data_IF_404144072921
#
_entry.id   IF_404144072921
#
_cell.length_a   1.000
_cell.length_b   1.000
_cell.length_c   1.000
_cell.angle_alpha   90.00
_cell.angle_beta   90.00
_cell.angle_gamma   90.00
#
_symmetry.space_group_name_H-M   'P 1'
#
loop_
_entity.id
_entity.type
_entity.pdbx_description
1 polymer ?
#
# COMPACT_ATOMS: atom_id res chain seq x y z
N UNK A 1 -19.72 22.04 8.10
CA UNK A 1 -18.43 20.83 8.63
C UNK A 1 -17.45 20.59 7.32
N UNK A 2 -16.67 20.40 7.80
CA UNK A 2 -15.19 20.21 6.16
C UNK A 2 -15.67 18.77 6.04
N UNK A 3 -16.74 17.80 4.78
CA UNK A 3 -16.46 16.84 4.85
C UNK A 3 -14.85 15.96 4.83
N UNK A 4 -14.88 14.50 5.22
CA UNK A 4 -13.65 14.00 5.54
C UNK A 4 -13.08 13.76 4.50
N UNK A 5 -11.72 14.02 3.84
CA UNK A 5 -11.34 13.68 2.68
C UNK A 5 -11.68 11.74 2.13
N UNK A 6 -11.92 11.24 3.15
CA UNK A 6 -12.25 9.62 3.00
C UNK A 6 -13.49 9.27 2.62
N UNK A 7 -14.77 10.38 2.84
CA UNK A 7 -16.25 10.51 2.08
C UNK A 7 -16.02 11.02 0.21
N UNK A 8 -15.27 11.93 0.35
CA UNK A 8 -15.35 12.81 -1.17
C UNK A 8 -15.11 11.56 -1.61
N UNK A 9 -13.38 10.78 -1.50
CA UNK A 9 -13.61 9.80 -2.43
C UNK A 9 -14.31 8.72 -2.54
N UNK A 10 -15.20 8.55 -2.00
CA UNK A 10 -16.22 7.35 -1.81
C UNK A 10 -17.50 8.10 -2.65
N UNK A 11 -17.85 9.04 -2.24
CA UNK A 11 -18.96 10.15 -2.90
C UNK A 11 -18.53 10.18 -4.42
N UNK A 12 -17.10 10.32 -4.92
CA UNK A 12 -16.60 10.62 -6.24
C UNK A 12 -16.37 9.06 -6.91
N UNK A 13 -16.20 8.02 -6.33
CA UNK A 13 -16.72 6.86 -6.52
C UNK A 13 -17.92 6.53 -6.92
N UNK A 14 -18.83 6.70 -5.97
CA UNK A 14 -20.13 6.20 -6.56
C UNK A 14 -20.46 7.08 -7.88
N UNK A 15 -20.06 8.38 -8.03
CA UNK A 15 -20.66 9.52 -9.18
C UNK A 15 -20.18 9.16 -10.36
N UNK A 16 -18.89 8.13 -10.13
CA UNK A 16 -18.52 7.22 -11.64
C UNK A 16 -19.16 5.99 -12.25
N UNK A 17 -20.08 5.82 -11.42
CA UNK A 17 -20.84 4.41 -11.69
C UNK A 17 -19.67 3.57 -11.82
N UNK A 18 -18.98 3.41 -10.98
CA UNK A 18 -18.18 2.11 -10.86
C UNK A 18 -18.69 1.25 -10.04
N UNK A 19 -18.64 -0.30 -10.68
CA UNK A 19 -18.99 -1.48 -9.57
C UNK A 19 -17.82 -2.30 -9.89
N UNK A 20 -17.58 -2.73 -7.81
CA UNK A 20 -16.82 -3.54 -7.36
C UNK A 20 -17.78 -5.15 -8.08
N UNK A 21 -16.90 -5.98 -8.66
CA UNK A 21 -18.18 -7.15 -8.76
C UNK A 21 -18.27 -7.79 -7.35
N UNK A 22 -19.14 -9.21 -7.39
CA UNK A 22 -19.05 -9.88 -6.07
C UNK A 22 -18.01 -10.67 -5.95
N UNK A 23 -17.45 -10.14 -4.33
CA UNK A 23 -16.46 -10.82 -4.16
C UNK A 23 -16.82 -11.83 -2.80
N UNK A 24 -16.35 -13.02 -2.82
CA UNK A 24 -16.15 -13.56 -1.95
C UNK A 24 -15.17 -13.16 -0.59
N UNK A 25 -15.93 -13.61 0.66
CA UNK A 25 -14.59 -12.78 1.49
C UNK A 25 -14.93 -14.14 2.87
N UNK A 26 -13.31 -14.39 3.45
CA UNK A 26 -13.45 -14.94 4.60
C UNK A 26 -12.46 -14.54 5.37
N UNK A 27 -12.87 -14.32 7.20
CA UNK A 27 -11.40 -14.18 7.32
C UNK A 27 -10.73 -15.52 8.10
N UNK A 28 -9.78 -15.45 7.77
CA UNK A 28 -9.14 -17.11 8.45
C UNK A 28 -9.16 -16.89 10.15
N UNK A 29 -9.31 -18.29 10.65
CA UNK A 29 -9.64 -18.16 12.04
C UNK A 29 -8.06 -18.59 12.20
N UNK A 30 -7.77 -17.34 13.49
CA UNK A 30 -6.13 -17.26 14.09
C UNK A 30 -6.10 -15.96 14.13
N UNK A 31 -4.54 -15.81 15.06
CA UNK A 31 -4.37 -14.15 15.89
C UNK A 31 -3.90 -12.80 15.06
N UNK A 32 -4.06 -13.39 13.56
CA UNK A 32 -3.49 -12.68 12.07
C UNK A 32 -4.46 -12.29 11.87
N UNK A 33 -5.80 -12.32 11.78
CA UNK A 33 -7.20 -11.94 10.93
C UNK A 33 -6.92 -11.91 9.79
N UNK A 34 -6.11 -12.72 9.30
CA UNK A 34 -6.08 -12.70 7.89
C UNK A 34 -7.32 -12.92 6.70
N UNK A 35 -7.68 -11.99 6.22
CA UNK A 35 -9.08 -11.93 5.26
C UNK A 35 -8.34 -11.83 3.91
N UNK A 36 -9.22 -13.03 3.10
CA UNK A 36 -9.34 -13.54 2.09
C UNK A 36 -10.29 -13.42 1.09
N UNK A 37 -9.72 -12.44 -0.12
CA UNK A 37 -10.80 -12.67 -0.88
C UNK A 37 -10.71 -13.52 -2.20
N UNK A 38 -12.31 -13.92 -3.09
CA UNK A 38 -12.08 -14.78 -4.35
C UNK A 38 -13.66 -14.00 -4.94
N UNK A 39 -13.07 -13.60 -6.10
CA UNK A 39 -13.51 -12.96 -7.54
C UNK A 39 -13.01 -13.28 -8.68
N UNK A 40 -14.01 -14.60 -9.17
CA UNK A 40 -13.11 -14.94 -10.51
C UNK A 40 -13.22 -14.24 -11.70
N UNK A 41 -13.95 -12.93 -11.89
CA UNK A 41 -13.63 -11.75 -12.71
C UNK A 41 -12.51 -11.24 -12.01
N UNK A 42 -11.78 -10.78 -11.23
CA UNK A 42 -10.53 -9.85 -10.67
C UNK A 42 -9.77 -10.03 -11.59
N UNK A 43 -9.29 -11.07 -12.69
CA UNK A 43 -7.88 -11.10 -13.37
C UNK A 43 -8.17 -10.68 -14.68
N UNK A 44 -9.45 -10.70 -14.79
CA UNK A 44 -9.70 -10.34 -16.27
C UNK A 44 -9.46 -9.02 -16.94
N UNK A 45 -9.61 -8.01 -15.79
CA UNK A 45 -9.46 -6.86 -16.27
C UNK A 45 -8.31 -5.77 -15.99
N UNK A 46 -7.18 -6.86 -15.33
CA UNK A 46 -6.04 -6.02 -14.79
C UNK A 46 -5.05 -5.56 -16.13
N UNK A 47 -4.61 -4.13 -15.71
CA UNK A 47 -3.85 -3.74 -17.01
C UNK A 47 -2.13 -4.89 -17.15
N UNK A 48 -1.81 -5.01 -18.62
CA UNK A 48 -0.48 -6.00 -18.60
C UNK A 48 0.61 -5.13 -17.82
N UNK A 49 1.02 -6.05 -17.04
CA UNK A 49 2.28 -5.62 -16.28
C UNK A 49 3.40 -5.08 -17.02
N UNK A 50 3.97 -3.85 -16.69
CA UNK A 50 5.56 -3.84 -17.67
C UNK A 50 6.48 -4.47 -16.90
N UNK A 51 6.98 -5.14 -17.70
CA UNK A 51 8.08 -6.18 -17.53
C UNK A 51 9.88 -5.39 -16.79
N UNK A 52 9.51 -3.99 -17.22
CA UNK A 52 10.58 -3.19 -16.29
C UNK A 52 10.80 -3.97 -14.72
N UNK A 53 9.14 -3.90 -14.47
CA UNK A 53 9.08 -3.82 -13.11
C UNK A 53 9.64 -5.39 -12.03
N UNK A 54 10.12 -6.12 -13.53
CA UNK A 54 10.15 -7.39 -12.87
C UNK A 54 11.41 -7.78 -12.60
N UNK A 55 12.03 -6.76 -12.60
CA UNK A 55 13.66 -6.56 -12.47
C UNK A 55 14.30 -5.86 -11.10
N UNK A 56 13.70 -5.74 -10.77
CA UNK A 56 13.94 -4.67 -9.43
C UNK A 56 14.66 -3.35 -9.53
N UNK A 57 14.89 -2.27 -8.35
CA UNK A 57 14.65 -1.41 -8.34
C UNK A 57 15.70 -0.53 -9.30
N UNK A 58 17.15 -0.99 -9.95
CA UNK A 58 17.75 -0.49 -10.35
C UNK A 58 17.44 -0.27 -11.98
N UNK A 59 16.01 -0.92 -12.63
CA UNK A 59 15.56 -0.70 -14.06
C UNK A 59 14.30 0.18 -13.65
N UNK A 60 14.15 0.52 -12.73
CA UNK A 60 12.55 1.27 -12.11
C UNK A 60 13.00 2.64 -12.51
N UNK A 61 14.46 3.32 -12.40
CA UNK A 61 14.52 4.43 -12.58
C UNK A 61 14.24 5.71 -13.67
N UNK A 62 13.77 4.42 -14.79
CA UNK A 62 13.97 4.88 -16.41
C UNK A 62 12.67 5.25 -16.18
N UNK A 63 12.12 6.69 -17.14
CA UNK A 63 10.86 6.85 -17.74
C UNK A 63 9.97 5.92 -18.07
N UNK A 64 8.68 5.47 -18.14
CA UNK A 64 8.07 4.33 -18.68
C UNK A 64 8.50 4.44 -20.78
N UNK A 65 8.91 2.70 -21.16
CA UNK A 65 8.92 2.87 -22.32
C UNK A 65 7.60 3.41 -23.22
N UNK A 66 7.99 4.16 -24.30
CA UNK A 66 6.61 4.74 -25.35
C UNK A 66 5.74 3.42 -25.35
N UNK A 67 6.12 1.88 -25.48
CA UNK A 67 4.76 1.08 -25.70
C UNK A 67 4.32 0.83 -24.44
N UNK A 68 4.67 0.67 -23.15
CA UNK A 68 3.99 0.82 -22.34
C UNK A 68 2.71 1.79 -21.98
N UNK A 69 1.93 0.72 -21.38
CA UNK A 69 0.62 1.46 -20.49
C UNK A 69 1.01 2.73 -19.51
N UNK A 70 0.79 4.21 -19.58
CA UNK A 70 0.97 4.98 -18.28
C UNK A 70 -0.71 5.89 -18.18
N UNK A 71 -0.12 6.15 -17.07
CA UNK A 71 -1.60 7.08 -16.62
C UNK A 71 -1.79 8.08 -17.37
N UNK A 72 -1.23 8.21 -18.20
CA UNK A 72 -1.58 9.65 -19.66
C UNK A 72 -2.91 9.37 -20.91
N UNK A 73 -2.53 8.10 -20.68
CA UNK A 73 -3.20 7.30 -21.43
C UNK A 73 -5.08 6.43 -21.29
N UNK A 74 -5.20 7.20 -19.73
CA UNK A 74 -6.49 6.78 -19.36
C UNK A 74 -7.67 7.34 -19.97
N UNK A 75 -9.22 6.88 -19.84
CA UNK A 75 -10.21 7.49 -20.46
C UNK A 75 -10.93 8.35 -19.50
N UNK A 76 -11.47 10.18 -19.79
CA UNK A 76 -12.16 10.86 -18.87
C UNK A 76 -12.92 10.29 -17.87
N UNK A 77 -13.92 9.11 -18.31
CA UNK A 77 -14.19 8.27 -17.32
C UNK A 77 -13.43 7.70 -16.07
N UNK A 78 -12.34 7.23 -16.37
CA UNK A 78 -11.51 6.37 -15.26
C UNK A 78 -11.05 7.65 -13.92
N UNK A 79 -11.15 8.69 -14.34
CA UNK A 79 -10.86 10.16 -13.96
C UNK A 79 -12.13 10.49 -12.35
N UNK A 80 -11.77 10.12 -11.16
CA UNK A 80 -12.97 10.18 -10.41
C UNK A 80 -12.96 11.75 -9.89
N UNK A 81 -12.07 12.26 -9.29
CA UNK A 81 -10.88 13.62 -8.62
C UNK A 81 -10.38 14.22 -8.74
N UNK A 82 -9.71 15.41 -8.52
CA UNK A 82 -8.53 15.55 -8.36
C UNK A 82 -8.11 16.05 -7.01
N UNK A 83 -7.60 16.44 -6.96
CA UNK A 83 -6.25 15.80 -5.68
C UNK A 83 -5.54 17.39 -5.43
N UNK A 84 -5.38 18.27 -4.54
CA UNK A 84 -4.47 19.39 -3.99
C UNK A 84 -3.91 19.14 -2.81
N UNK A 85 -2.71 19.19 -2.62
CA UNK A 85 -2.03 19.23 -1.66
C UNK A 85 -1.33 20.74 -1.39
N UNK A 86 -1.37 21.23 -0.52
CA UNK A 86 -1.10 22.71 -0.69
C UNK A 86 0.63 22.49 0.29
N UNK A 87 1.68 22.12 -0.45
CA UNK A 87 2.56 22.21 0.58
C UNK A 87 3.35 23.17 1.37
N UNK A 88 2.69 24.36 1.50
CA UNK A 88 2.99 25.36 2.65
C UNK A 88 3.16 24.94 3.82
N UNK A 89 4.53 24.69 4.13
CA UNK A 89 4.46 25.08 5.43
C UNK A 89 4.80 24.26 6.56
N UNK A 90 5.25 24.06 7.69
CA UNK A 90 6.09 23.05 8.75
C UNK A 90 4.73 22.01 9.30
N UNK A 91 3.42 22.41 8.82
CA UNK A 91 1.82 22.27 9.08
C UNK A 91 1.94 20.87 8.25
N UNK A 92 1.07 19.89 8.58
CA UNK A 92 0.91 18.69 7.55
C UNK A 92 -0.13 19.65 6.40
N UNK A 93 -0.10 19.64 5.29
CA UNK A 93 -0.49 20.14 4.19
C UNK A 93 -1.73 20.00 4.37
N UNK A 94 -2.71 20.88 3.37
CA UNK A 94 -3.99 20.80 3.33
C UNK A 94 -4.12 20.15 2.38
N UNK A 95 -5.25 19.17 2.37
CA UNK A 95 -5.73 18.05 1.33
C UNK A 95 -7.23 18.79 1.01
N UNK A 96 -7.45 18.98 0.12
CA UNK A 96 -8.22 19.28 -1.24
C UNK A 96 -8.97 17.90 -2.19
N UNK A 97 -10.06 17.80 -2.15
CA UNK A 97 -11.12 16.92 -2.91
C UNK A 97 -11.58 18.18 -3.95
N UNK A 98 -11.62 17.73 -5.64
CA UNK A 98 -11.97 19.07 -6.19
C UNK A 98 -12.77 17.73 -7.65
N UNK A 99 -13.49 18.42 -8.26
CA UNK A 99 -14.12 18.31 -9.30
C UNK A 99 -13.10 17.81 -10.78
N UNK A 100 -13.03 17.33 -11.57
CA UNK A 100 -11.97 16.95 -12.68
C UNK A 100 -12.41 18.18 -13.58
N UNK A 101 -11.93 19.86 -13.06
CA UNK A 101 -12.34 21.13 -14.39
C UNK A 101 -11.04 21.13 -15.29
N UNK A 102 -9.80 20.10 -15.26
CA UNK A 102 -9.03 20.50 -15.98
C UNK A 102 -8.56 18.96 -16.46
N UNK A 103 -7.85 18.90 -17.68
CA UNK A 103 -7.44 17.48 -18.37
C UNK A 103 -5.95 17.22 -18.13
N UNK A 104 -5.30 15.78 -17.94
CA UNK A 104 -5.83 15.48 -16.78
C UNK A 104 -5.50 16.22 -15.16
N UNK A 105 -6.04 16.15 -14.25
CA UNK A 105 -5.09 17.12 -13.01
C UNK A 105 -3.76 16.91 -12.68
N UNK A 106 -3.03 17.58 -11.74
CA UNK A 106 -1.56 17.55 -11.72
C UNK A 106 -1.65 16.40 -10.77
N UNK A 107 -2.58 16.04 -9.56
CA UNK A 107 -2.58 14.99 -9.28
C UNK A 107 -4.02 14.22 -9.12
N UNK A 108 -4.41 13.35 -9.70
CA UNK A 108 -5.35 12.46 -10.50
C UNK A 108 -5.91 11.14 -8.89
N UNK A 109 -7.40 11.22 -8.91
CA UNK A 109 -7.49 10.02 -8.20
C UNK A 109 -8.41 9.38 -9.22
N UNK A 110 -8.12 8.20 -9.58
CA UNK A 110 -8.63 7.37 -10.62
C UNK A 110 -9.50 5.77 -9.80
N UNK A 111 -10.38 5.74 -10.90
CA UNK A 111 -10.91 4.51 -10.84
C UNK A 111 -10.05 3.52 -10.78
N UNK A 112 -9.62 2.15 -9.73
CA UNK A 112 -8.41 0.99 -9.83
C UNK A 112 -10.04 -0.13 -11.49
N UNK A 113 -9.15 -0.58 -12.24
CA UNK A 113 -10.00 -1.33 -13.17
C UNK A 113 -10.91 -2.36 -13.15
N UNK A 114 -10.13 -2.26 -11.82
CA UNK A 114 -10.46 -3.98 -11.50
C UNK A 114 -10.40 -3.75 -9.75
N UNK A 115 -11.41 -3.14 -9.29
CA UNK A 115 -11.81 -2.85 -8.23
C UNK A 115 -11.82 -4.44 -7.10
N UNK A 116 -11.17 -4.19 -5.80
CA UNK A 116 -11.51 -5.07 -4.72
C UNK A 116 -12.78 -5.33 -3.95
N UNK A 117 -12.99 -3.97 -3.71
CA UNK A 117 -14.19 -2.88 -2.72
C UNK A 117 -14.80 -2.10 -3.46
N UNK A 118 -15.92 -1.51 -3.07
CA UNK A 118 -16.47 -0.27 -3.26
C UNK A 118 -14.91 1.05 -2.63
N UNK A 119 -14.90 1.99 -3.42
CA UNK A 119 -13.82 3.14 -3.31
C UNK A 119 -12.17 2.33 -3.50
N UNK A 120 -12.26 1.40 -4.21
CA UNK A 120 -11.10 1.09 -4.35
C UNK A 120 -10.27 2.01 -5.98
N UNK A 121 -9.36 2.44 -5.57
CA UNK A 121 -8.95 3.65 -6.38
C UNK A 121 -7.61 3.71 -6.27
N UNK A 122 -6.88 4.56 -7.40
CA UNK A 122 -5.47 4.97 -7.61
C UNK A 122 -5.31 6.25 -7.18
N UNK A 123 -4.43 6.58 -6.58
CA UNK A 123 -3.85 7.82 -6.69
C UNK A 123 -2.35 7.99 -7.54
N UNK A 124 -2.48 8.90 -8.74
CA UNK A 124 -1.83 9.32 -9.88
C UNK A 124 -1.02 10.66 -9.12
N UNK A 125 0.66 10.57 -8.86
CA UNK A 125 1.07 12.24 -8.64
C UNK A 125 1.23 12.76 -9.82
N UNK A 126 1.19 13.43 -10.40
CA UNK A 126 2.37 14.36 -11.20
C UNK A 126 1.91 13.74 -12.41
N UNK A 127 0.72 13.60 -12.86
CA UNK A 127 0.02 12.70 -14.01
C UNK A 127 0.57 13.20 -15.36
N UNK A 128 0.65 14.08 -15.66
CA UNK A 128 1.55 14.50 -17.20
C UNK A 128 3.36 14.67 -16.46
N UNK A 129 3.67 14.14 -15.58
CA UNK A 129 5.36 13.94 -15.70
C UNK A 129 6.01 12.81 -15.74
N UNK A 130 5.10 11.84 -15.74
CA UNK A 130 5.46 10.28 -16.23
C UNK A 130 6.32 9.62 -15.36
N UNK A 131 6.26 10.04 -13.94
CA UNK A 131 7.55 9.65 -12.86
C UNK A 131 7.11 8.34 -13.15
N UNK A 132 8.56 7.63 -12.85
CA UNK A 132 8.58 5.98 -12.74
C UNK A 132 8.20 5.69 -11.43
N UNK A 133 7.74 4.65 -10.98
CA UNK A 133 6.99 4.16 -10.40
C UNK A 133 8.45 4.05 -8.91
N UNK A 134 8.67 4.87 -8.79
CA UNK A 134 9.31 5.29 -7.27
C UNK A 134 8.86 6.02 -6.32
N UNK A 135 8.97 5.97 -5.11
CA UNK A 135 8.26 6.96 -4.28
C UNK A 135 9.50 8.17 -3.84
N UNK A 136 8.85 9.43 -3.97
CA UNK A 136 9.81 10.55 -3.24
C UNK A 136 9.07 10.71 -2.18
N UNK A 137 10.22 11.74 -1.14
CA UNK A 137 9.68 12.60 -0.29
C UNK A 137 8.71 13.13 -0.12
N UNK A 138 8.21 14.08 -1.51
CA UNK A 138 7.36 15.00 -1.61
C UNK A 138 6.01 14.32 -1.74
N UNK A 139 6.34 12.96 -2.51
CA UNK A 139 4.45 12.09 -3.01
C UNK A 139 4.33 11.01 -1.56
N UNK A 140 5.44 10.89 -0.41
CA UNK A 140 5.56 10.00 1.02
C UNK A 140 4.80 11.16 1.88
N UNK A 141 5.34 12.65 1.65
CA UNK A 141 4.62 13.79 2.84
C UNK A 141 3.19 13.46 2.10
N UNK A 142 3.00 14.19 0.92
CA UNK A 142 1.79 13.78 0.35
C UNK A 142 0.70 12.82 0.74
N UNK A 143 0.70 11.49 0.55
CA UNK A 143 0.69 10.34 0.99
C UNK A 143 0.08 10.72 2.29
N UNK A 144 0.50 10.97 3.69
CA UNK A 144 0.56 11.29 4.81
C UNK A 144 -0.01 11.99 4.88
N UNK A 145 -0.36 13.16 4.42
CA UNK A 145 -1.41 14.67 4.27
C UNK A 145 -2.63 14.03 4.27
N UNK A 146 -2.57 12.88 2.81
CA UNK A 146 -3.84 12.38 2.27
C UNK A 146 -4.50 11.71 3.39
N UNK A 147 -4.02 10.73 4.09
CA UNK A 147 -4.15 9.99 4.88
C UNK A 147 -4.51 10.70 6.58
N UNK A 148 -4.19 11.63 6.84
CA UNK A 148 -4.02 12.53 8.29
C UNK A 148 -5.42 12.76 7.61
N UNK A 149 -6.08 13.61 6.99
CA UNK A 149 -6.91 14.63 6.08
C UNK A 149 -7.93 13.77 6.69
N UNK A 150 -7.76 12.59 5.74
CA UNK A 150 -8.91 11.15 5.94
C UNK A 150 -9.37 10.97 7.50
N UNK A 151 -8.78 11.14 8.28
CA UNK A 151 -8.95 10.69 9.44
C UNK A 151 -9.95 9.26 9.75
N UNK A 152 -9.61 8.90 8.90
CA UNK A 152 -10.09 7.10 9.17
C UNK A 152 -9.55 5.73 9.16
N UNK A 153 -9.72 5.31 9.65
CA UNK A 153 -9.16 4.03 10.31
C UNK A 153 -9.00 3.09 9.23
N UNK A 154 -10.27 3.09 8.38
CA UNK A 154 -10.66 1.79 7.59
C UNK A 154 -9.96 2.51 6.03
N UNK A 155 -9.45 4.08 6.51
CA UNK A 155 -9.18 4.40 4.93
C UNK A 155 -7.09 3.94 4.62
N UNK A 156 -6.76 3.19 3.88
CA UNK A 156 -5.14 3.24 3.66
C UNK A 156 -4.85 3.80 2.40
N UNK A 157 -3.71 4.23 2.40
CA UNK A 157 -2.90 4.20 0.85
C UNK A 157 -1.68 3.27 1.05
N UNK A 158 -1.85 2.62 -0.19
CA UNK A 158 -0.61 1.36 -0.35
C UNK A 158 0.26 1.57 -1.80
N UNK A 159 1.39 1.44 -1.89
CA UNK A 159 2.61 1.57 -2.66
C UNK A 159 3.28 0.19 -3.13
N UNK A 160 3.45 -0.20 -4.22
CA UNK A 160 4.26 -0.89 -4.61
C UNK A 160 5.53 -0.79 -5.50
N UNK A 161 6.90 -0.63 -4.95
CA UNK A 161 7.81 -0.65 -5.83
C UNK A 161 7.99 -1.57 -6.69
N UNK A 162 8.89 -1.21 -7.75
CA UNK A 162 9.60 -2.48 -8.09
C UNK A 162 10.00 -3.66 -7.98
N UNK A 163 9.90 -4.20 -8.03
CA UNK A 163 10.31 -6.15 -7.59
C UNK A 163 9.42 -6.34 -6.24
N UNK A 164 8.02 -5.72 -6.17
CA UNK A 164 6.93 -5.34 -5.16
C UNK A 164 5.50 -5.40 -5.82
N UNK A 165 5.53 -6.32 -7.09
CA UNK A 165 3.91 -6.23 -7.55
C UNK A 165 3.58 -5.04 -8.26
N UNK A 166 4.54 -4.27 -8.45
CA UNK A 166 3.62 -2.85 -9.17
C UNK A 166 3.45 -3.40 -10.62
N UNK A 167 2.17 -2.87 -11.09
CA UNK A 167 1.89 -3.69 -12.61
C UNK A 167 2.17 -2.45 -13.37
N UNK A 168 2.24 -1.21 -13.40
CA UNK A 168 2.32 -0.14 -14.39
C UNK A 168 3.64 1.00 -13.37
N UNK A 169 4.61 1.11 -14.63
CA UNK A 169 5.52 1.90 -14.01
C UNK A 169 5.11 3.37 -14.59
N UNK A 170 4.32 3.90 -13.64
CA UNK A 170 3.93 5.24 -13.45
C UNK A 170 3.35 5.61 -12.36
N UNK A 171 4.24 6.50 -11.24
CA UNK A 171 3.52 6.73 -9.79
C UNK A 171 3.02 6.96 -9.72
N UNK A 172 2.05 5.36 -8.92
CA UNK A 172 0.67 5.42 -8.35
C UNK A 172 0.60 4.99 -6.73
N UNK A 173 -0.62 5.26 -6.01
CA UNK A 173 -0.80 4.33 -4.84
C UNK A 173 -2.12 3.90 -5.41
N UNK A 174 -2.47 2.98 -4.60
CA UNK A 174 -3.60 2.19 -4.31
C UNK A 174 -4.28 2.85 -2.84
N UNK A 175 -5.80 3.39 -3.47
CA UNK A 175 -6.51 3.61 -2.08
C UNK A 175 -7.55 2.14 -1.74
N UNK A 176 -7.45 1.89 -0.52
CA UNK A 176 -8.05 0.79 0.03
C UNK A 176 -9.42 1.17 1.16
N UNK A 177 -10.35 0.97 1.32
CA UNK A 177 -11.37 0.72 2.41
C UNK A 177 -12.14 -0.47 2.55
N UNK A 178 -11.35 -1.34 3.04
CA UNK A 178 -11.91 -2.65 3.81
C UNK A 178 -13.05 -2.89 4.29
N UNK A 179 -13.50 -1.59 5.38
CA UNK A 179 -14.95 -1.47 5.47
C UNK A 179 -16.21 -1.29 4.61
N UNK A 180 -15.64 -1.46 3.42
CA UNK A 180 -16.90 -1.39 2.52
C UNK A 180 -16.94 -2.95 1.73
N UNK A 181 -16.13 -3.76 2.48
CA UNK A 181 -16.03 -5.09 2.27
C UNK A 181 -17.43 -6.21 3.26
N UNK A 182 -16.75 -5.24 4.54
CA UNK A 182 -17.47 -5.77 6.06
C UNK A 182 -17.33 -4.45 6.87
N UNK A 183 -18.27 -3.41 7.56
CA UNK A 183 -17.61 -2.30 8.32
C UNK A 183 -16.78 -2.67 9.44
N UNK A 184 -16.71 -3.67 9.75
CA UNK A 184 -15.92 -4.09 11.34
C UNK A 184 -14.51 -4.27 10.57
N UNK A 185 -14.02 -4.29 9.30
CA UNK A 185 -12.44 -4.66 8.46
C UNK A 185 -12.08 -3.81 8.47
N UNK A 186 -10.53 -3.92 9.19
CA UNK A 186 -9.32 -2.74 8.48
C UNK A 186 -8.34 -3.93 8.08
N UNK A 187 -7.39 -3.40 7.82
CA UNK A 187 -6.15 -3.87 6.94
C UNK A 187 -5.56 -4.83 8.05
N UNK A 188 -5.53 -6.45 8.05
CA UNK A 188 -5.14 -6.57 9.33
C UNK A 188 -3.83 -6.37 10.26
N UNK A 189 -3.14 -5.82 9.70
CA UNK A 189 -1.55 -5.56 9.71
C UNK A 189 -1.67 -4.51 11.00
N UNK A 190 -2.96 -3.48 10.44
CA UNK A 190 -3.12 -2.56 12.01
C UNK A 190 -3.88 -2.66 12.53
N UNK A 191 -4.06 -3.77 13.20
CA UNK A 191 -4.37 -4.70 14.47
C UNK A 191 -3.53 -4.96 15.15
N UNK A 192 -2.45 -5.47 14.59
CA UNK A 192 -1.47 -6.23 15.09
C UNK A 192 -1.03 -5.31 16.28
N UNK A 193 -0.62 -5.91 17.44
CA UNK A 193 0.68 -5.36 18.57
C UNK A 193 1.92 -5.08 18.29
N UNK A 194 1.95 -3.95 18.38
CA UNK A 194 3.57 -3.01 18.03
C UNK A 194 4.81 -3.06 19.16
N UNK A 195 5.90 -3.51 18.50
CA UNK A 195 7.30 -2.96 19.96
C UNK A 195 7.92 -1.67 19.48
N UNK A 196 8.22 -1.42 19.98
CA UNK A 196 8.90 -0.03 19.84
C UNK A 196 10.23 -0.38 19.66
N UNK A 197 10.87 -0.17 18.34
CA UNK A 197 12.30 -0.85 18.17
C UNK A 197 13.21 0.43 18.91
N UNK A 198 13.12 1.58 18.23
CA UNK A 198 13.77 3.00 18.71
C UNK A 198 12.91 3.58 18.19
N UNK A 199 13.97 5.24 18.93
CA UNK A 199 13.54 6.72 18.57
C UNK A 199 14.81 7.49 18.26
N UNK A 200 14.22 8.71 16.96
CA UNK A 200 15.09 9.20 16.13
C UNK A 200 15.68 10.01 17.18
N UNK A 201 16.72 10.36 17.11
CA UNK A 201 17.18 11.47 18.21
C UNK A 201 16.86 13.09 17.65
N UNK A 202 16.85 13.36 18.98
CA UNK A 202 16.81 15.03 18.68
C UNK A 202 15.30 15.78 18.97
N UNK A 203 14.40 14.51 19.71
CA UNK A 203 12.78 14.72 20.48
C UNK A 203 11.65 15.04 18.91
N UNK A 204 12.08 14.26 18.50
CA UNK A 204 10.76 14.37 17.42
C UNK A 204 9.99 13.55 17.92
N UNK A 205 8.04 13.02 17.95
CA UNK A 205 7.50 12.71 18.60
C UNK A 205 7.75 11.19 17.76
N UNK A 206 7.84 10.52 16.64
CA UNK A 206 7.98 9.73 16.02
C UNK A 206 9.01 8.41 16.28
N UNK A 207 8.10 7.49 16.10
CA UNK A 207 8.79 6.36 17.08
C UNK A 207 8.92 5.25 15.98
N UNK A 208 9.89 4.04 15.82
CA UNK A 208 9.87 2.94 15.18
C UNK A 208 9.42 2.22 15.73
N UNK A 209 8.47 1.03 14.84
CA UNK A 209 7.93 -0.49 15.67
C UNK A 209 8.34 -1.78 14.71
N UNK A 210 8.38 -2.54 15.28
CA UNK A 210 8.38 -4.05 14.90
C UNK A 210 6.53 -4.55 14.98
N UNK A 211 6.26 -5.44 14.41
CA UNK A 211 5.27 -6.27 14.88
C UNK A 211 5.78 -7.66 14.67
N UNK A 212 5.86 -7.73 16.28
CA UNK A 212 6.70 -9.46 16.35
C UNK A 212 5.67 -10.76 16.22
N UNK A 213 4.60 -10.64 15.72
CA UNK A 213 3.38 -11.89 15.30
C UNK A 213 3.20 -12.09 13.80
N UNK A 214 3.86 -10.36 13.37
CA UNK A 214 3.84 -10.84 11.94
C UNK A 214 4.43 -11.19 11.24
N UNK A 215 4.28 -12.54 10.04
CA UNK A 215 5.28 -13.62 9.69
C UNK A 215 6.37 -12.86 8.95
N UNK A 216 5.99 -11.81 8.11
CA UNK A 216 7.40 -11.21 7.57
C UNK A 216 8.05 -9.68 8.67
N UNK A 217 9.28 -9.84 8.12
CA UNK A 217 9.58 -8.50 8.99
C UNK A 217 9.35 -7.54 8.65
N UNK A 218 8.58 -6.37 9.08
CA UNK A 218 8.00 -5.09 8.56
C UNK A 218 7.97 -3.63 9.80
N UNK A 219 8.32 -2.87 9.51
CA UNK A 219 8.18 -1.93 10.34
C UNK A 219 7.59 -0.55 10.22
N UNK A 220 6.87 -0.15 11.55
CA UNK A 220 5.67 0.80 11.64
C UNK A 220 6.51 2.04 11.94
N UNK A 221 6.10 3.12 11.37
CA UNK A 221 6.92 4.65 11.61
C UNK A 221 5.32 5.37 12.02
N UNK A 222 5.28 5.88 13.58
CA UNK A 222 4.05 6.70 14.18
C UNK A 222 4.40 7.40 15.06
N UNK A 223 3.29 7.60 16.37
CA UNK A 223 3.75 8.23 17.36
C UNK A 223 3.49 6.98 18.68
N UNK A 224 4.28 7.58 19.54
CA UNK A 224 4.20 6.91 21.07
C UNK A 224 3.15 7.25 21.60
N UNK A 225 2.01 6.09 22.04
CA UNK A 225 0.53 6.40 22.99
C UNK A 225 0.66 7.33 23.89
N UNK A 226 1.89 8.02 24.36
CA UNK A 226 1.92 8.80 25.51
C UNK A 226 2.56 10.34 24.84
N UNK A 227 2.18 10.52 23.45
CA UNK A 227 2.43 11.47 22.69
C UNK A 227 1.52 12.12 22.10
N UNK A 228 0.30 13.12 22.44
CA UNK A 228 -0.72 13.73 22.24
C UNK A 228 0.01 14.63 21.18
N UNK A 229 0.42 15.04 19.88
CA UNK A 229 0.87 16.08 19.22
C UNK A 229 -0.57 17.08 18.37
N UNK A 230 -0.58 18.43 19.04
CA UNK A 230 -1.30 19.35 18.18
C UNK A 230 -0.50 19.87 17.23
N UNK A 231 0.89 20.23 17.48
CA UNK A 231 1.78 20.89 16.46
C UNK A 231 2.07 20.77 15.55
N UNK A 232 2.13 19.40 14.30
CA UNK A 232 2.73 19.23 13.65
C UNK A 232 4.32 18.37 13.28
N UNK A 233 4.80 18.48 14.65
CA UNK A 233 5.77 17.47 14.71
C UNK A 233 5.77 16.21 14.45
N UNK A 234 4.82 15.63 14.85
CA UNK A 234 4.22 14.38 14.77
C UNK A 234 4.51 13.89 13.16
N UNK A 235 3.60 14.92 12.50
CA UNK A 235 3.48 14.83 11.08
C UNK A 235 4.65 14.08 10.42
N UNK A 236 5.73 15.55 10.79
CA UNK A 236 7.15 15.43 9.90
C UNK A 236 8.00 14.97 10.39
N UNK A 237 8.09 14.19 11.75
CA UNK A 237 8.93 13.27 12.30
C UNK A 237 8.34 11.78 12.03
N UNK A 238 7.05 11.59 11.62
CA UNK A 238 6.96 10.40 11.08
C UNK A 238 7.57 10.27 9.31
N UNK A 239 7.24 11.22 8.77
CA UNK A 239 7.31 11.63 7.26
C UNK A 239 8.96 11.37 7.41
N UNK A 240 9.82 12.25 8.23
CA UNK A 240 11.44 12.28 8.31
C UNK A 240 12.02 10.51 8.21
N UNK A 241 11.37 9.96 9.56
CA UNK A 241 11.79 8.71 9.88
C UNK A 241 11.63 7.71 9.19
N UNK A 242 10.10 7.45 8.23
CA UNK A 242 10.43 6.74 7.42
C UNK A 242 10.78 7.07 5.85
N UNK A 243 10.96 7.90 5.27
CA UNK A 243 11.83 8.42 4.20
C UNK A 243 13.21 8.03 4.46
N UNK A 244 13.84 7.93 5.89
CA UNK A 244 15.62 7.65 5.75
C UNK A 244 15.38 5.99 5.85
N UNK A 245 14.12 5.18 5.68
CA UNK A 245 14.14 3.87 5.38
C UNK A 245 13.91 3.63 4.17
N UNK A 246 13.18 4.34 3.52
CA UNK A 246 13.17 4.05 2.06
C UNK A 246 13.79 4.61 1.34
N UNK A 247 14.77 5.52 1.35
CA UNK A 247 15.59 6.25 0.63
C UNK A 247 17.24 4.97 1.01
N UNK A 248 17.34 4.61 2.23
CA UNK A 248 17.70 3.42 2.38
C UNK A 248 17.38 2.20 1.14
N UNK A 249 16.68 1.82 1.68
CA UNK A 249 16.05 0.74 0.63
C UNK A 249 16.35 0.73 -0.53
N UNK A 250 16.05 1.93 -1.07
CA UNK A 250 15.92 2.13 -2.90
C UNK A 250 17.62 2.54 -2.92
N UNK A 251 18.35 2.72 -2.49
CA UNK A 251 19.81 2.60 -2.64
C UNK A 251 20.68 1.58 -2.57
N UNK A 252 20.21 0.48 -1.70
CA UNK A 252 20.54 -0.74 -2.01
C UNK A 252 19.29 -1.53 -3.09
N UNK A 253 18.70 -1.33 -3.65
CA UNK A 253 17.94 -2.00 -4.65
C UNK A 253 17.19 -3.09 -4.17
N UNK A 254 16.24 -2.53 -2.63
CA UNK A 254 15.50 -3.75 -2.18
C UNK A 254 13.88 -3.52 -2.71
N UNK A 255 13.17 -4.43 -2.84
CA UNK A 255 12.05 -4.29 -3.02
C UNK A 255 10.94 -3.96 -1.83
N UNK A 256 10.07 -3.19 -1.78
CA UNK A 256 9.07 -2.77 -0.53
C UNK A 256 8.23 -1.88 -0.96
N UNK A 257 6.87 -3.14 0.50
CA UNK A 257 6.04 -2.33 0.34
C UNK A 257 5.58 -1.06 1.24
N UNK A 258 4.82 -0.38 0.76
CA UNK A 258 4.36 0.73 1.83
C UNK A 258 2.58 1.18 2.29
N UNK A 259 2.50 1.35 3.26
CA UNK A 259 0.78 1.05 3.58
C UNK A 259 0.58 2.59 4.36
N UNK A 260 0.21 3.48 4.09
CA UNK A 260 0.16 4.80 4.67
C UNK A 260 -1.58 4.64 5.15
N UNK A 261 -1.49 4.74 6.55
CA UNK A 261 -3.01 4.67 7.04
C UNK A 261 -3.17 5.40 8.59
N UNK A 262 -4.10 5.55 8.97
CA UNK A 262 -4.71 6.14 10.32
C UNK A 262 -4.69 5.44 11.45
N UNK A 263 -3.57 5.33 12.29
CA UNK A 263 -3.46 4.75 13.74
C UNK A 263 -4.73 5.08 14.52
N UNK A 264 -5.59 3.90 14.70
CA UNK A 264 -6.98 4.34 15.97
C UNK A 264 -6.21 4.72 17.19
N UNK A 265 -5.05 4.11 17.31
CA UNK A 265 -4.78 4.23 19.36
C UNK A 265 -4.04 5.42 19.83
N UNK A 266 -3.79 6.11 18.21
CA UNK A 266 -3.28 7.87 18.71
C UNK A 266 -3.70 9.00 17.53
N UNK A 267 -4.82 8.15 17.09
CA UNK A 267 -5.20 9.25 15.97
C UNK A 267 -4.16 9.99 15.52
N UNK A 268 -3.31 9.29 14.62
CA UNK A 268 -2.15 9.80 14.01
C UNK A 268 -1.81 8.97 13.05
N UNK A 269 -1.06 9.33 11.70
CA UNK A 269 -0.62 8.39 10.64
C UNK A 269 0.01 7.75 11.20
N UNK A 270 0.28 6.64 10.25
CA UNK A 270 1.23 5.38 10.31
C UNK A 270 1.57 4.83 9.16
N UNK A 271 2.84 4.75 8.85
CA UNK A 271 3.63 4.48 7.66
C UNK A 271 3.89 3.21 8.36
N UNK A 272 3.90 1.76 7.54
CA UNK A 272 4.09 0.73 7.77
C UNK A 272 5.05 0.10 6.43
N UNK A 273 6.15 -0.09 6.68
CA UNK A 273 7.00 -0.47 5.72
C UNK A 273 7.34 -2.23 5.54
N UNK A 274 7.57 -2.61 4.25
CA UNK A 274 7.73 -3.83 4.21
C UNK A 274 8.95 -4.57 3.45
N UNK A 275 9.63 -4.47 3.86
CA UNK A 275 11.35 -4.89 2.74
C UNK A 275 10.41 -5.87 2.79
N UNK A 276 11.41 -6.70 1.24
CA UNK A 276 10.90 -8.20 0.72
C UNK A 276 11.99 -8.26 0.46
N UNK A 277 11.98 -9.61 -0.44
CA UNK A 277 12.31 -9.97 -1.85
C UNK A 277 12.00 -9.86 -2.90
N UNK A 278 12.31 -10.08 -3.91
CA UNK A 278 12.19 -9.67 -5.19
C UNK A 278 10.99 -10.53 -5.54
N UNK A 279 10.13 -10.05 -6.11
CA UNK A 279 8.73 -10.58 -6.39
C UNK A 279 8.85 -11.47 -7.13
N UNK A 280 7.90 -13.39 -6.41
CA UNK A 280 7.82 -14.14 -7.61
C UNK A 280 6.33 -14.63 -7.15
N UNK A 281 6.13 -15.30 -7.75
CA UNK A 281 4.50 -16.17 -7.74
C UNK A 281 4.85 -16.95 -6.39
N UNK A 282 3.59 -16.83 -5.41
CA UNK A 282 3.71 -17.14 -3.96
C UNK A 282 2.77 -18.61 -3.67
N UNK A 283 3.37 -19.48 -3.10
CA UNK A 283 2.67 -20.72 -2.58
C UNK A 283 2.33 -22.12 -3.48
N UNK A 284 3.12 -21.62 -4.85
CA UNK A 284 2.81 -22.55 -5.89
C UNK A 284 3.09 -23.92 -5.22
N UNK A 285 3.89 -24.39 -4.53
CA UNK A 285 4.56 -25.95 -4.26
C UNK A 285 2.84 -25.94 -2.86
N UNK A 286 2.48 -24.82 -2.19
CA UNK A 286 1.50 -25.32 -0.88
C UNK A 286 0.27 -25.82 -1.25
N UNK A 287 -0.08 -25.25 -2.69
CA UNK A 287 -1.21 -25.69 -3.33
C UNK A 287 -1.37 -27.02 -4.14
N UNK A 288 -0.34 -27.53 -4.86
CA UNK A 288 0.63 -28.58 -5.68
C UNK A 288 -1.14 -29.91 -5.88
N UNK A 289 -0.89 -30.45 -4.05
CA UNK A 289 -1.80 -31.66 -3.84
C UNK A 289 -3.45 -31.13 -4.00
N UNK A 290 -3.88 -30.03 -4.48
CA UNK A 290 -5.15 -29.36 -4.43
C UNK A 290 -5.44 -29.40 -6.05
N UNK A 291 -4.23 -29.01 -7.08
CA UNK A 291 -4.89 -28.22 -8.22
C UNK A 291 -4.51 -29.83 -9.26
N UNK A 292 -5.52 -29.88 -9.83
CA UNK A 292 -5.50 -31.09 -10.55
C UNK A 292 -4.57 -30.77 -12.03
N UNK A 293 -4.06 -31.70 -12.59
CA UNK A 293 -3.13 -31.47 -14.17
C UNK A 293 -4.01 -30.32 -15.05
N UNK A 294 -3.62 -29.20 -15.16
CA UNK A 294 -4.93 -28.47 -16.12
C UNK A 294 -4.99 -27.14 -15.94
N UNK A 295 -5.13 -26.86 -14.30
CA UNK A 295 -5.76 -25.79 -13.89
C UNK A 295 -4.15 -25.12 -13.84
N UNK A 296 -4.05 -24.02 -14.19
CA UNK A 296 -2.49 -23.22 -14.40
C UNK A 296 -2.02 -23.15 -12.98
N UNK A 297 -0.55 -23.49 -12.94
CA UNK A 297 0.02 -23.25 -12.09
C UNK A 297 0.53 -21.80 -11.80
N UNK A 298 -0.47 -20.96 -11.75
CA UNK A 298 0.00 -19.45 -11.19
C UNK A 298 -0.10 -19.68 -10.05
N UNK A 299 0.70 -18.54 -9.03
CA UNK A 299 0.98 -18.59 -7.82
C UNK A 299 0.24 -17.38 -7.39
N UNK A 300 0.33 -16.88 -6.15
CA UNK A 300 -0.66 -15.94 -5.50
C UNK A 300 0.45 -14.83 -5.14
N UNK A 301 -0.15 -13.25 -5.95
CA UNK A 301 0.60 -12.60 -5.84
C UNK A 301 0.77 -11.40 -4.69
N UNK A 302 1.42 -11.42 -3.64
CA UNK A 302 1.70 -10.92 -2.67
C UNK A 302 2.40 -9.72 -3.04
N UNK A 303 1.56 -8.32 -3.30
CA UNK A 303 1.35 -7.17 -3.00
C UNK A 303 1.29 -6.91 -1.85
N UNK A 304 0.87 -4.97 -1.64
CA UNK A 304 0.86 -4.46 -0.33
C UNK A 304 -0.24 -4.60 0.36
N UNK A 305 -1.70 -5.25 -0.34
CA UNK A 305 -2.67 -5.51 0.16
C UNK A 305 -2.68 -7.08 0.98
N UNK A 306 -2.10 -8.12 0.34
CA UNK A 306 -1.42 -9.05 0.35
C UNK A 306 -0.72 -9.05 1.88
N UNK A 307 0.49 -8.75 1.62
CA UNK A 307 1.48 -8.61 2.76
C UNK A 307 0.98 -7.41 4.20
N UNK A 308 -0.26 -6.88 3.97
CA UNK A 308 -1.15 -5.62 5.08
C UNK A 308 -2.01 -7.40 5.62
N UNK A 309 -2.27 -8.46 5.05
CA UNK A 309 -3.34 -9.25 5.68
C UNK A 309 -4.32 -9.78 4.60
N UNK A 310 -4.64 -8.51 3.38
CA UNK A 310 -5.70 -8.64 2.71
C UNK A 310 -5.32 -9.65 1.23
N UNK A 311 -5.67 -10.70 1.23
CA UNK A 311 -5.16 -11.79 0.29
C UNK A 311 -6.66 -12.17 -1.00
N UNK A 312 -5.62 -11.95 -2.03
CA UNK A 312 -6.81 -12.43 -3.29
C UNK A 312 -6.35 -13.75 -3.90
N UNK A 313 -6.98 -14.95 -3.60
CA UNK A 313 -7.12 -16.38 -3.73
C UNK A 313 -6.34 -16.52 -5.32
N UNK A 314 -7.31 -15.37 -6.29
CA UNK A 314 -6.86 -16.07 -7.42
C UNK A 314 -7.88 -17.35 -8.07
N UNK A 315 -7.83 -18.28 -7.70
CA UNK A 315 -9.19 -19.82 -7.77
C UNK A 315 -9.77 -19.84 -6.57
N UNK A 316 -10.73 -20.57 -6.95
CA UNK A 316 -11.66 -21.50 -5.88
C UNK A 316 -11.54 -21.84 -5.35
N UNK A 317 -10.13 -23.00 -5.65
CA UNK A 317 -9.65 -23.89 -5.39
C UNK A 317 -8.57 -23.82 -3.53
N UNK A 318 -7.75 -22.02 -4.56
CA UNK A 318 -6.75 -21.50 -3.20
C UNK A 318 -7.85 -20.84 -2.48
N UNK A 319 -8.65 -20.21 -2.97
CA UNK A 319 -9.78 -19.74 -1.65
C UNK A 319 -10.27 -20.52 -0.75
N UNK A 320 -10.69 -21.82 -0.72
CA UNK A 320 -11.03 -23.05 -0.05
C UNK A 320 -10.61 -23.40 0.54
N UNK A 321 -9.04 -23.47 0.30
CA UNK A 321 -8.31 -24.09 1.09
C UNK A 321 -6.85 -23.09 1.09
N UNK A 322 -6.98 -22.15 1.55
CA UNK A 322 -5.95 -20.84 2.16
C UNK A 322 -6.14 -20.89 3.55
N UNK A 323 -5.16 -21.57 4.45
CA UNK A 323 -5.08 -21.33 5.28
C UNK A 323 -3.96 -20.50 6.26
N UNK A 324 -3.91 -20.03 7.82
CA UNK A 324 -3.13 -18.71 8.13
C UNK A 324 -1.39 -19.39 8.26
N UNK A 325 -1.76 -20.66 8.39
CA UNK A 325 -0.84 -21.31 8.45
C UNK A 325 0.28 -21.01 6.76
N UNK A 326 -0.71 -21.76 5.43
CA UNK A 326 0.26 -21.29 4.73
C UNK A 326 0.49 -19.73 4.12
N UNK A 327 -0.54 -18.57 4.89
CA UNK A 327 -0.11 -17.54 4.68
C UNK A 327 1.12 -17.29 5.88
N UNK A 328 1.88 -17.91 7.01
CA UNK A 328 2.84 -17.74 7.80
C UNK A 328 3.76 -17.91 6.94
N UNK A 329 3.55 -19.06 6.17
CA UNK A 329 4.98 -20.09 5.21
C UNK A 329 5.43 -18.89 3.79
N UNK A 330 4.23 -18.12 3.38
CA UNK A 330 4.58 -17.63 2.31
C UNK A 330 5.27 -16.56 2.63
N UNK A 331 4.62 -15.96 3.62
CA UNK A 331 5.61 -14.69 4.12
C UNK A 331 6.37 -14.66 4.54
N UNK A 332 6.66 -15.79 5.34
CA UNK A 332 8.09 -15.83 6.32
C UNK A 332 9.10 -16.44 4.90
N UNK A 333 9.00 -17.49 4.51
CA UNK A 333 10.67 -18.23 3.40
C UNK A 333 9.94 -17.57 2.26
N UNK A 334 9.16 -17.20 1.71
CA UNK A 334 9.09 -16.87 0.16
C UNK A 334 9.04 -14.79 0.01
N UNK A 335 8.37 -14.28 0.99
CA UNK A 335 8.37 -12.78 0.85
C UNK A 335 9.38 -12.16 1.57
N UNK A 336 9.39 -12.21 2.43
CA UNK A 336 10.98 -12.12 4.02
C UNK A 336 11.86 -11.64 3.51
N UNK A 337 12.46 -10.59 3.83
CA UNK A 337 14.08 -10.90 3.85
C UNK A 337 14.85 -11.62 4.77
N UNK A 338 15.94 -12.45 4.64
CA UNK A 338 16.94 -12.89 5.74
C UNK A 338 17.06 -11.68 6.99
N UNK A 339 16.93 -12.29 7.75
CA UNK A 339 17.13 -11.68 9.21
C UNK A 339 18.30 -10.78 9.45
N UNK A 340 19.54 -11.31 8.42
CA UNK A 340 21.00 -10.86 8.79
C UNK A 340 20.85 -9.30 7.77
N UNK A 341 20.43 -9.32 6.50
CA UNK A 341 20.10 -8.16 5.85
C UNK A 341 18.80 -7.44 6.50
N UNK A 342 17.56 -7.96 7.02
CA UNK A 342 17.21 -6.92 7.86
C UNK A 342 18.05 -6.36 9.00
N UNK A 343 18.08 -6.89 9.85
CA UNK A 343 18.94 -6.44 11.04
C UNK A 343 20.12 -4.87 10.07
N UNK A 344 20.72 -5.60 9.10
CA UNK A 344 21.96 -4.70 8.95
C UNK A 344 21.27 -3.35 8.55
N UNK A 345 19.96 -3.82 7.79
CA UNK A 345 19.08 -2.42 7.63
C UNK A 345 18.40 -1.11 8.62
N UNK A 346 18.07 -1.88 9.59
CA UNK A 346 17.31 -1.33 10.64
C UNK A 346 19.32 -0.46 11.66
N UNK A 347 20.36 -1.03 11.89
CA UNK A 347 21.08 -0.61 12.02
C UNK A 347 21.70 0.30 11.32
N UNK A 348 21.68 0.53 9.77
CA UNK A 348 21.73 1.45 9.14
C UNK A 348 21.12 2.76 9.32
N UNK A 349 19.72 2.48 9.32
CA UNK A 349 18.14 3.22 9.18
C UNK A 349 18.44 4.29 10.93
N UNK A 350 19.12 3.69 11.76
CA UNK A 350 18.77 3.96 13.12
C UNK A 350 20.07 4.96 13.30
N UNK A 351 21.33 4.88 12.40
CA UNK A 351 22.85 5.68 12.39
C UNK A 351 22.29 6.81 11.17
N UNK A 352 20.77 7.34 10.33
CA UNK A 352 20.41 8.21 9.66
C UNK A 352 19.24 8.68 10.22
N UNK A 353 19.36 8.84 11.59
CA UNK A 353 18.08 9.69 12.51
C UNK A 353 18.37 10.30 13.59
#
# INVERSE_FOLDING_TARGET
MSELVAQLLLEAWDAAAATAAETQLQVLRGALGVIVLFNPSHSQRKRPVDQQLLRGAAVSSASPPPTAFNFTQIKPNEVLCALTVDECGELPPQVRVRAVDERPPRHAVLVNVSPLMRGHSLVVFDVAQLRPQRLELSYLRASVAVVHAARDAHFALGFNSAGAWSSVNHLHLQCFFPSQLDPGLQLPILRQNRRELFRAAGGAPAAVFEFPHWPMRCYGVGVGAAERDSSGAAFNGVVRVAWALLQLLQARGIPHNVLVAHDDATSQPLVVVFPRREQQENGVALFSQHEHAGEGAEGLRFAVAEVAGLVVAGTATRFRHFSQEIYERIMRDEVSLPQDEAASIVDEWKRLL
#
